data_IF_959895892830
#
_entry.id   IF_959895892830
#
_cell.length_a   1.000
_cell.length_b   1.000
_cell.length_c   1.000
_cell.angle_alpha   90.00
_cell.angle_beta   90.00
_cell.angle_gamma   90.00
#
_symmetry.space_group_name_H-M   'P 1'
#
loop_
_entity.id
_entity.type
_entity.pdbx_description
1 polymer ?
#
# COMPACT_ATOMS: atom_id res chain seq x y z
N UNK A 1 14.88 -49.31 45.10
CA UNK A 1 14.24 -48.12 45.96
C UNK A 1 15.16 -47.00 45.94
N UNK A 2 15.29 -46.19 44.58
CA UNK A 2 14.47 -46.44 43.26
C UNK A 2 15.20 -45.61 42.39
N UNK A 3 15.76 -45.62 41.37
CA UNK A 3 16.21 -44.67 40.27
C UNK A 3 15.18 -43.77 40.25
N UNK A 4 15.58 -42.49 40.28
CA UNK A 4 14.86 -41.03 39.53
C UNK A 4 15.28 -41.37 37.95
N UNK A 5 13.99 -41.50 36.82
CA UNK A 5 14.33 -41.63 35.64
C UNK A 5 14.21 -40.15 35.47
N UNK A 6 14.46 -39.56 34.51
CA UNK A 6 14.43 -38.50 34.61
C UNK A 6 13.70 -38.47 33.08
N UNK A 7 12.35 -37.77 33.32
CA UNK A 7 11.33 -37.94 32.19
C UNK A 7 11.55 -37.35 30.87
N UNK A 8 10.65 -38.02 29.80
CA UNK A 8 11.33 -37.55 28.49
C UNK A 8 10.91 -36.11 28.17
N UNK A 9 11.34 -35.50 27.07
CA UNK A 9 11.16 -34.74 25.83
C UNK A 9 9.73 -33.57 25.99
N UNK A 10 9.93 -32.75 26.59
CA UNK A 10 9.16 -31.32 26.02
C UNK A 10 9.65 -30.67 24.13
N UNK A 11 8.77 -31.89 23.82
CA UNK A 11 8.94 -31.26 22.45
C UNK A 11 9.39 -29.84 21.87
N UNK A 12 9.76 -29.36 21.39
CA UNK A 12 10.44 -28.30 20.56
C UNK A 12 9.53 -28.18 19.35
N UNK A 13 8.27 -27.21 19.54
CA UNK A 13 7.38 -27.06 18.63
C UNK A 13 8.03 -26.54 17.45
N UNK A 14 7.82 -27.19 16.71
CA UNK A 14 8.50 -26.90 15.45
C UNK A 14 7.94 -25.35 14.85
N UNK A 15 9.11 -25.20 15.23
CA UNK A 15 9.37 -23.92 14.15
C UNK A 15 8.72 -24.23 12.52
N UNK A 16 8.12 -22.78 12.48
CA UNK A 16 7.17 -23.15 11.36
C UNK A 16 8.00 -22.47 10.43
N UNK A 17 7.81 -23.65 9.36
CA UNK A 17 8.77 -23.37 7.77
C UNK A 17 8.23 -21.91 7.48
N UNK A 18 9.30 -21.46 7.30
CA UNK A 18 9.23 -20.41 6.37
C UNK A 18 8.58 -20.86 5.22
N UNK A 19 7.27 -20.32 4.76
CA UNK A 19 6.78 -20.27 3.22
C UNK A 19 8.10 -19.24 2.74
N UNK A 20 8.94 -19.98 1.94
CA UNK A 20 9.38 -19.09 0.72
C UNK A 20 8.50 -18.58 -0.51
N UNK A 21 7.44 -17.92 0.01
CA UNK A 21 6.30 -17.46 -0.86
C UNK A 21 7.51 -16.73 -2.16
N UNK A 22 7.31 -17.63 -3.03
CA UNK A 22 7.51 -17.16 -4.48
C UNK A 22 7.37 -15.63 -4.54
N UNK A 23 8.00 -14.50 -4.27
CA UNK A 23 7.71 -13.25 -4.40
C UNK A 23 7.36 -12.62 -5.44
N UNK A 24 6.04 -12.68 -6.07
CA UNK A 24 6.77 -12.32 -8.19
C UNK A 24 7.53 -10.61 -8.09
N UNK A 25 8.46 -10.75 -8.84
CA UNK A 25 9.93 -9.95 -8.70
C UNK A 25 8.95 -8.35 -8.86
N UNK A 26 9.37 -7.25 -8.00
CA UNK A 26 8.51 -6.12 -8.45
C UNK A 26 10.25 -5.10 -9.24
N UNK A 27 9.14 -5.03 -10.14
CA UNK A 27 10.10 -4.04 -11.44
C UNK A 27 10.58 -2.86 -10.62
N UNK A 28 11.93 -2.45 -10.64
CA UNK A 28 12.97 -1.21 -9.89
C UNK A 28 12.27 -0.06 -10.34
N UNK A 29 12.12 1.03 -10.06
CA UNK A 29 11.74 2.10 -10.38
C UNK A 29 12.55 2.76 -11.89
N UNK A 30 14.12 2.88 -11.69
CA UNK A 30 15.02 2.71 -12.30
C UNK A 30 14.48 2.02 -13.80
N UNK A 31 13.49 1.30 -13.87
CA UNK A 31 13.46 0.58 -15.26
C UNK A 31 11.49 0.97 -15.49
N UNK A 32 11.38 1.97 -14.93
CA UNK A 32 10.05 2.36 -15.41
C UNK A 32 10.77 2.98 -16.59
N UNK A 33 9.83 3.00 -17.69
CA UNK A 33 9.86 3.69 -18.97
C UNK A 33 8.99 4.65 -18.75
N UNK A 34 9.24 6.40 -18.89
CA UNK A 34 8.18 7.49 -18.98
C UNK A 34 8.00 7.85 -17.88
N UNK A 35 7.11 8.79 -17.33
CA UNK A 35 6.19 8.84 -16.59
C UNK A 35 7.28 9.62 -15.44
N UNK A 36 8.01 10.63 -16.11
CA UNK A 36 8.80 11.88 -15.43
C UNK A 36 8.01 12.47 -14.30
N UNK A 37 6.90 12.43 -14.59
CA UNK A 37 6.03 13.99 -13.54
C UNK A 37 5.35 13.25 -12.31
N UNK A 38 5.11 11.27 -12.94
CA UNK A 38 4.69 11.02 -11.36
C UNK A 38 5.66 10.34 -10.98
N UNK A 39 6.66 10.07 -11.12
CA UNK A 39 8.24 10.12 -10.28
C UNK A 39 8.76 10.88 -9.65
N UNK A 40 8.48 11.89 -10.07
CA UNK A 40 8.94 13.85 -9.25
C UNK A 40 7.88 13.89 -8.22
N UNK A 41 6.71 13.54 -8.38
CA UNK A 41 5.41 14.07 -7.45
C UNK A 41 5.45 12.43 -6.20
N UNK A 42 6.07 11.29 -6.78
CA UNK A 42 6.29 10.50 -5.65
C UNK A 42 7.22 10.87 -4.69
N UNK A 43 8.34 11.19 -5.82
CA UNK A 43 10.23 12.15 -4.91
C UNK A 43 9.32 13.14 -3.40
N UNK A 44 8.70 13.84 -4.43
CA UNK A 44 8.57 14.99 -3.85
C UNK A 44 7.47 14.78 -2.43
N UNK A 45 6.61 13.93 -2.73
CA UNK A 45 5.93 13.53 -1.50
C UNK A 45 6.41 12.67 -0.13
N UNK A 46 7.44 12.01 -0.83
CA UNK A 46 8.52 11.68 0.38
C UNK A 46 9.23 12.47 0.76
N UNK A 47 9.62 13.00 0.85
CA UNK A 47 10.93 14.30 0.96
C UNK A 47 9.80 14.92 1.52
N UNK A 48 9.13 15.68 1.30
CA UNK A 48 7.86 16.58 1.67
C UNK A 48 6.24 16.07 2.05
N UNK A 49 6.24 15.15 3.69
CA UNK A 49 4.82 14.21 3.51
C UNK A 49 3.42 15.30 3.72
N UNK A 50 3.61 16.51 4.58
CA UNK A 50 2.95 17.76 4.31
C UNK A 50 2.01 18.16 3.13
N UNK A 51 2.55 17.83 1.82
CA UNK A 51 2.55 18.47 0.89
C UNK A 51 0.93 18.27 0.56
N UNK A 52 0.28 17.33 1.01
CA UNK A 52 -0.99 16.09 1.44
C UNK A 52 -0.43 15.30 -0.22
N UNK A 53 -1.53 14.08 0.15
CA UNK A 53 -1.10 13.03 -0.77
C UNK A 53 -1.30 13.52 -2.62
N UNK A 54 -0.74 12.52 -3.16
CA UNK A 54 -0.13 12.16 -4.38
C UNK A 54 -1.94 11.63 -5.29
N UNK A 55 -2.13 12.54 -5.97
CA UNK A 55 -3.16 11.98 -7.09
C UNK A 55 -3.18 12.07 -8.46
N UNK A 56 -3.14 10.75 -8.80
CA UNK A 56 -2.64 9.80 -10.09
C UNK A 56 -3.92 9.78 -11.10
N UNK A 57 -4.16 10.82 -12.29
CA UNK A 57 -5.29 10.81 -12.83
C UNK A 57 -4.93 9.48 -14.14
N UNK A 58 -5.86 8.93 -14.34
CA UNK A 58 -5.18 8.04 -16.11
C UNK A 58 -5.89 6.50 -16.17
N UNK A 59 -6.16 6.14 -17.39
CA UNK A 59 -6.88 5.52 -17.68
C UNK A 59 -5.96 3.77 -17.40
N UNK A 60 -7.00 2.50 -16.86
CA UNK A 60 -6.23 1.12 -16.50
C UNK A 60 -5.43 0.94 -17.48
N UNK A 61 -4.42 -0.06 -16.96
CA UNK A 61 -3.36 -0.19 -17.90
C UNK A 61 -1.64 0.82 -18.00
N UNK A 62 -1.93 1.46 -17.34
CA UNK A 62 -0.89 2.33 -17.23
C UNK A 62 -0.19 2.43 -16.26
N UNK A 63 0.43 1.37 -15.69
CA UNK A 63 1.19 1.02 -14.80
C UNK A 63 1.88 1.96 -13.76
N UNK A 64 0.28 2.73 -13.52
CA UNK A 64 0.72 3.77 -12.06
C UNK A 64 0.59 2.49 -11.05
N UNK A 65 -0.07 1.64 -10.83
CA UNK A 65 0.42 0.99 -9.68
C UNK A 65 1.66 0.00 -9.39
N UNK A 66 2.06 -0.33 -10.78
CA UNK A 66 3.37 -0.70 -10.42
C UNK A 66 4.73 0.66 -10.03
N UNK A 67 4.70 1.57 -10.55
CA UNK A 67 5.31 2.34 -9.99
C UNK A 67 5.29 3.15 -8.90
N UNK A 68 3.91 3.06 -8.19
CA UNK A 68 3.70 3.21 -6.57
C UNK A 68 4.73 2.15 -6.17
N UNK A 69 4.66 0.93 -6.48
CA UNK A 69 4.65 -0.27 -5.80
C UNK A 69 6.32 -0.38 -6.09
N UNK A 70 7.02 0.20 -7.15
CA UNK A 70 8.34 0.17 -6.96
C UNK A 70 9.40 1.18 -6.53
N UNK A 71 8.35 2.53 -6.51
CA UNK A 71 8.97 3.35 -5.76
C UNK A 71 8.86 3.17 -4.13
N UNK A 72 7.75 2.49 -3.60
CA UNK A 72 7.43 2.32 -2.46
C UNK A 72 9.15 0.92 -1.63
N UNK A 73 9.19 0.35 -2.26
CA UNK A 73 9.69 -1.08 -2.08
C UNK A 73 11.67 -0.22 -2.19
N UNK A 74 11.52 0.26 -3.24
CA UNK A 74 13.00 1.17 -3.44
C UNK A 74 13.14 2.05 -2.11
N UNK A 75 12.57 3.03 -1.70
CA UNK A 75 12.46 4.43 -0.80
C UNK A 75 12.26 3.78 0.89
N UNK A 76 10.86 2.95 1.23
CA UNK A 76 10.46 2.49 2.40
C UNK A 76 11.09 1.38 2.66
N UNK A 77 11.54 0.17 1.62
CA UNK A 77 11.91 -1.26 1.77
C UNK A 77 10.09 -2.07 2.28
N UNK A 78 9.51 -1.46 1.36
CA UNK A 78 8.49 -2.20 1.96
C UNK A 78 7.20 -2.13 0.80
N UNK A 79 6.26 -2.89 0.64
CA UNK A 79 5.13 -2.79 -0.27
C UNK A 79 4.24 -2.07 0.30
N UNK A 80 3.13 -0.95 -0.57
CA UNK A 80 2.39 -0.24 -0.22
C UNK A 80 1.65 -0.77 0.47
N UNK A 81 0.60 -0.28 1.39
CA UNK A 81 -0.49 -0.73 1.98
C UNK A 81 -1.72 -0.02 1.28
N UNK A 82 -2.71 -1.38 0.57
CA UNK A 82 -3.40 -1.20 -0.02
C UNK A 82 -4.59 -1.38 0.36
N UNK A 83 -5.49 -0.23 0.19
CA UNK A 83 -6.98 0.00 0.52
C UNK A 83 -7.91 -0.36 -0.40
N UNK A 84 -8.37 -1.06 -0.72
CA UNK A 84 -9.59 -1.83 -1.57
C UNK A 84 -10.89 -0.89 -1.19
N UNK A 85 -11.46 -0.66 -2.52
CA UNK A 85 -12.71 0.12 -3.43
C UNK A 85 -13.85 -0.08 -2.09
N UNK A 86 -14.07 -1.14 -1.64
CA UNK A 86 -15.14 -1.52 -1.22
C UNK A 86 -14.62 -1.77 0.83
N UNK A 87 -13.25 -0.95 0.81
CA UNK A 87 -13.27 -0.70 2.68
C UNK A 87 -14.26 -0.80 3.32
N UNK A 88 -14.66 -1.29 4.20
CA UNK A 88 -15.31 -0.65 5.50
C UNK A 88 -14.85 0.13 6.27
N UNK A 89 -15.29 1.17 7.28
CA UNK A 89 -14.73 2.25 8.08
C UNK A 89 -14.29 1.72 8.93
N UNK A 90 -14.48 0.41 9.11
CA UNK A 90 -13.68 -0.80 10.35
C UNK A 90 -12.45 -1.04 10.01
N UNK A 91 -12.40 -0.89 8.77
CA UNK A 91 -11.10 -2.14 7.74
C UNK A 91 -10.24 -0.80 7.87
N UNK A 92 -10.73 0.59 7.94
CA UNK A 92 -9.58 1.77 6.98
C UNK A 92 -9.22 2.31 8.78
N UNK A 93 -10.38 2.42 9.81
CA UNK A 93 -9.57 3.19 10.93
C UNK A 93 -9.52 2.05 12.11
N UNK A 94 -10.08 0.95 12.08
CA UNK A 94 -9.86 0.13 13.13
C UNK A 94 -11.05 -0.44 14.32
N UNK A 95 -11.28 -1.26 14.62
CA UNK A 95 -12.46 -1.73 15.50
C UNK A 95 -12.26 -2.90 15.67
N UNK A 96 -13.49 -3.94 16.41
CA UNK A 96 -13.79 -5.05 16.69
C UNK A 96 -12.68 -5.72 15.53
N UNK A 97 -12.38 -7.26 15.65
CA UNK A 97 -12.27 -8.02 14.77
C UNK A 97 -13.21 -9.16 14.84
N UNK A 98 -14.00 -9.22 13.62
CA UNK A 98 -15.24 -10.05 13.34
C UNK A 98 -14.59 -11.27 13.62
N UNK A 99 -13.62 -11.54 13.15
CA UNK A 99 -13.00 -13.19 13.13
C UNK A 99 -13.23 -14.01 14.72
N UNK A 100 -12.56 -13.30 15.20
CA UNK A 100 -12.08 -13.39 16.65
C UNK A 100 -13.90 -12.94 18.04
N UNK A 101 -15.09 -11.88 17.20
CA UNK A 101 -15.97 -11.65 18.02
C UNK A 101 -17.01 -12.86 17.53
N UNK A 102 -16.58 -13.07 16.29
CA UNK A 102 -17.74 -14.87 16.12
C UNK A 102 -17.07 -16.32 17.03
N UNK A 103 -15.89 -15.70 17.50
CA UNK A 103 -15.22 -16.45 18.32
C UNK A 103 -15.83 -16.17 19.50
N UNK A 104 -16.32 -15.69 20.29
CA UNK A 104 -16.96 -14.86 21.45
C UNK A 104 -16.04 -14.30 22.02
N UNK A 105 -14.79 -13.52 20.98
CA UNK A 105 -13.14 -13.15 21.70
C UNK A 105 -13.28 -11.41 21.49
N UNK A 106 -13.89 -10.39 21.98
CA UNK A 106 -13.91 -8.92 21.66
C UNK A 106 -12.34 -8.33 21.83
N UNK A 107 -12.02 -8.61 20.13
CA UNK A 107 -10.09 -8.71 19.91
C UNK A 107 -10.43 -6.91 19.42
N UNK A 108 -9.50 -6.22 19.77
CA UNK A 108 -9.06 -5.08 18.71
C UNK A 108 -8.37 -5.11 17.70
N UNK A 109 -8.52 -4.33 16.71
CA UNK A 109 -7.70 -4.84 15.15
C UNK A 109 -7.58 -3.47 15.16
N UNK A 110 -6.57 -3.17 14.77
CA UNK A 110 -5.82 -1.43 13.83
C UNK A 110 -6.11 -1.85 12.27
N UNK A 111 -6.67 -0.73 12.09
CA UNK A 111 -6.89 -0.22 10.91
C UNK A 111 -5.90 0.07 9.67
N UNK A 112 -5.98 0.28 8.16
CA UNK A 112 -5.04 -0.05 7.30
C UNK A 112 -4.43 1.34 7.80
N UNK A 113 -5.27 2.31 8.04
CA UNK A 113 -4.32 3.72 8.05
C UNK A 113 -3.31 3.49 9.24
N UNK A 114 -3.05 2.53 10.53
CA UNK A 114 -2.32 2.26 11.32
C UNK A 114 -1.17 1.45 10.97
N UNK A 115 -1.24 0.29 10.04
CA UNK A 115 -1.08 0.02 9.32
C UNK A 115 0.03 0.23 8.29
N UNK A 116 -0.37 1.25 7.58
CA UNK A 116 0.11 2.28 6.33
C UNK A 116 1.46 3.17 7.15
N UNK A 117 1.47 3.04 8.46
CA UNK A 117 2.73 4.04 9.67
C UNK A 117 3.89 3.76 8.91
N UNK A 118 4.53 4.75 8.44
CA UNK A 118 5.84 4.97 7.68
C UNK A 118 5.65 4.35 6.58
N UNK A 119 4.80 3.98 6.04
CA UNK A 119 5.00 3.74 4.57
C UNK A 119 4.03 4.14 3.41
N UNK A 120 3.89 3.87 2.14
CA UNK A 120 2.80 4.37 1.63
C UNK A 120 1.52 3.82 1.38
N UNK A 121 0.58 4.34 1.99
CA UNK A 121 -0.85 4.10 1.73
C UNK A 121 -1.64 4.27 0.27
N UNK A 122 -1.78 2.97 -0.48
CA UNK A 122 -2.24 3.02 -1.78
C UNK A 122 -3.35 2.85 -2.26
N UNK A 123 -4.28 4.07 -2.40
CA UNK A 123 -5.89 3.77 -2.85
C UNK A 123 -6.12 3.74 -3.91
N UNK A 124 -6.82 2.40 -4.84
CA UNK A 124 -6.71 2.39 -5.74
C UNK A 124 -8.32 2.86 -6.30
N UNK A 125 -8.72 3.75 -7.02
CA UNK A 125 -9.62 4.44 -7.72
C UNK A 125 -10.78 4.74 -6.35
N UNK A 126 -9.55 6.27 -5.78
CA UNK A 126 -10.21 7.07 -4.88
C UNK A 126 -11.68 7.54 -5.08
N UNK A 127 -12.00 7.99 -6.32
CA UNK A 127 -13.76 8.27 -6.63
C UNK A 127 -14.62 7.14 -6.22
N UNK A 128 -14.38 5.95 -6.02
CA UNK A 128 -15.25 5.04 -5.96
C UNK A 128 -15.89 4.70 -3.96
N UNK A 129 -14.37 5.51 -3.70
CA UNK A 129 -14.60 5.05 -2.54
C UNK A 129 -15.70 6.16 -1.96
N UNK A 130 -16.09 6.00 -0.51
CA UNK A 130 -17.51 6.74 0.51
C UNK A 130 -16.69 7.77 0.76
N UNK A 131 -16.96 9.05 0.44
CA UNK A 131 -17.13 10.08 1.15
C UNK A 131 -16.18 10.51 2.11
N UNK A 132 -16.67 9.88 3.60
CA UNK A 132 -16.50 9.60 4.38
C UNK A 132 -14.76 9.46 5.00
N UNK A 133 -14.90 7.87 4.12
CA UNK A 133 -13.31 7.43 4.20
C UNK A 133 -12.44 8.15 3.65
N UNK A 134 -12.67 8.84 2.63
CA UNK A 134 -12.03 10.04 1.65
C UNK A 134 -11.83 10.94 2.72
N UNK A 135 -12.22 11.85 3.29
CA UNK A 135 -12.01 12.64 4.31
C UNK A 135 -11.34 12.38 5.16
N UNK A 136 -11.62 11.23 6.44
CA UNK A 136 -10.72 10.52 7.11
C UNK A 136 -9.26 10.31 7.11
N UNK A 137 -9.28 9.85 5.69
CA UNK A 137 -7.45 9.17 5.02
C UNK A 137 -7.15 11.17 4.74
N UNK A 138 -7.68 11.87 4.02
CA UNK A 138 -7.48 12.85 3.92
C UNK A 138 -7.01 13.86 5.62
N UNK A 139 -7.33 13.66 6.30
CA UNK A 139 -7.56 14.55 7.79
C UNK A 139 -6.35 14.14 7.86
N UNK A 140 -6.49 12.96 8.27
CA UNK A 140 -5.05 11.96 8.76
C UNK A 140 -3.86 12.46 8.47
N UNK A 141 -3.79 12.30 6.68
CA UNK A 141 -2.50 12.50 6.16
C UNK A 141 -2.05 14.40 6.21
N UNK A 142 -3.83 15.36 6.79
CA UNK A 142 -2.78 16.59 6.94
C UNK A 142 -2.20 16.83 8.27
N UNK A 143 -3.11 15.78 9.23
CA UNK A 143 -2.54 16.01 10.87
C UNK A 143 -1.73 15.30 11.01
N UNK A 144 -1.66 14.26 11.12
CA UNK A 144 -0.32 12.84 11.66
C UNK A 144 -1.29 12.47 12.22
N UNK A 145 -2.67 12.11 12.74
CA UNK A 145 -3.19 11.63 13.77
C UNK A 145 -4.54 11.30 13.81
N UNK A 146 -4.63 10.00 13.86
CA UNK A 146 -5.66 9.59 13.58
C UNK A 146 -6.45 8.95 15.24
N UNK A 147 -7.37 9.54 15.07
CA UNK A 147 -8.23 9.30 16.76
C UNK A 147 -9.50 8.34 16.45
N UNK A 148 -9.89 7.06 16.90
CA UNK A 148 -10.73 6.38 17.07
C UNK A 148 -11.80 6.48 18.05
N UNK A 149 -13.13 6.41 18.21
CA UNK A 149 -13.90 6.28 19.09
C UNK A 149 -15.10 5.49 19.14
N UNK A 150 -14.62 4.04 19.48
CA UNK A 150 -15.22 2.92 18.86
C UNK A 150 -15.89 1.91 19.96
N UNK A 151 -16.69 1.16 19.81
CA UNK A 151 -16.83 -0.08 20.86
C UNK A 151 -16.62 0.23 22.21
N UNK A 152 -16.54 0.97 22.53
CA UNK A 152 -16.67 1.61 23.92
C UNK A 152 -14.64 1.89 23.62
N UNK A 153 -14.24 2.16 23.33
CA UNK A 153 -12.83 2.41 23.05
C UNK A 153 -12.51 3.82 22.26
N UNK A 154 -11.64 4.67 23.51
CA UNK A 154 -10.90 5.95 22.96
C UNK A 154 -9.54 5.30 22.50
N UNK A 155 -8.80 5.71 20.95
CA UNK A 155 -7.20 5.14 20.98
C UNK A 155 -7.01 6.58 20.30
N UNK A 156 -6.19 7.04 20.49
CA UNK A 156 -5.15 7.52 19.35
C UNK A 156 -3.94 7.34 18.85
N UNK A 157 -3.65 7.13 17.93
CA UNK A 157 -2.70 6.95 17.00
C UNK A 157 -1.55 7.94 15.86
N UNK A 158 -0.32 7.87 16.39
CA UNK A 158 0.33 9.79 15.78
C UNK A 158 0.93 8.36 14.21
N UNK A 159 0.11 8.76 13.48
CA UNK A 159 0.21 7.78 12.43
C UNK A 159 0.58 9.28 11.01
N UNK A 160 1.97 8.87 10.28
CA UNK A 160 2.37 9.48 8.77
C UNK A 160 2.68 8.69 8.19
N UNK A 161 2.30 8.55 6.79
CA UNK A 161 2.45 8.02 5.86
C UNK A 161 2.40 8.94 4.39
N UNK A 162 2.80 8.33 3.60
CA UNK A 162 2.65 8.86 2.16
C UNK A 162 1.46 8.93 1.29
N UNK A 163 0.43 9.21 1.18
CA UNK A 163 -0.53 8.72 0.53
C UNK A 163 -0.80 9.30 -1.26
N UNK A 164 -1.24 8.04 -1.92
CA UNK A 164 -0.82 7.82 -3.05
C UNK A 164 -2.40 7.11 -3.62
N UNK A 165 -3.25 8.01 -3.97
CA UNK A 165 -4.97 7.82 -4.50
C UNK A 165 -4.46 7.72 -6.28
N UNK A 166 -5.32 6.83 -6.88
CA UNK A 166 -5.73 6.71 -8.10
C UNK A 166 -6.90 7.35 -8.23
N UNK A 167 -7.11 7.44 -9.52
CA UNK A 167 -8.55 7.56 -10.30
C UNK A 167 -8.02 7.40 -11.98
N UNK A 168 -9.54 7.15 -12.27
CA UNK A 168 -9.93 6.79 -13.44
C UNK A 168 -11.19 8.29 -13.84
N UNK A 169 -10.93 9.13 -14.72
CA UNK A 169 -11.87 10.00 -15.07
C UNK A 169 -12.67 9.56 -16.10
N UNK A 170 -12.81 8.40 -16.50
CA UNK A 170 -14.06 7.79 -16.69
C UNK A 170 -15.18 7.06 -16.25
N UNK A 171 -14.56 6.79 -15.28
CA UNK A 171 -14.78 6.24 -14.29
C UNK A 171 -15.72 7.29 -12.92
N UNK A 172 -15.86 8.68 -13.64
CA UNK A 172 -15.91 9.65 -12.75
C UNK A 172 -14.94 10.55 -12.00
N UNK A 173 -15.56 11.74 -11.94
CA UNK A 173 -14.42 12.62 -10.92
C UNK A 173 -14.99 12.75 -9.68
N UNK A 174 -13.80 12.76 -9.07
CA UNK A 174 -13.54 13.30 -7.44
C UNK A 174 -13.89 14.36 -6.52
N UNK A 175 -14.93 14.77 -6.17
CA UNK A 175 -15.69 15.59 -5.60
C UNK A 175 -14.86 17.21 -5.83
N UNK A 176 -14.59 18.59 -5.82
CA UNK A 176 -13.94 19.54 -6.25
C UNK A 176 -13.30 19.76 -4.67
N UNK A 177 -14.45 19.68 -3.68
CA UNK A 177 -13.58 19.61 -2.36
C UNK A 177 -12.38 18.42 -1.52
N UNK A 178 -12.54 17.57 -2.32
CA UNK A 178 -11.69 16.67 -1.79
C UNK A 178 -10.20 16.51 -2.75
N UNK A 179 -10.63 17.37 -4.03
CA UNK A 179 -9.67 17.45 -5.12
C UNK A 179 -8.41 18.73 -4.59
N UNK A 180 -9.08 19.48 -4.27
CA UNK A 180 -8.05 20.81 -3.24
C UNK A 180 -7.57 20.20 -2.15
N UNK A 181 -7.52 18.91 -1.56
CA UNK A 181 -7.15 18.31 -0.56
C UNK A 181 -5.86 17.87 -0.95
N UNK A 182 -5.29 17.28 -2.04
CA UNK A 182 -4.27 16.72 -2.34
C UNK A 182 -3.50 17.71 -2.94
N UNK A 183 -2.16 17.51 -2.66
CA UNK A 183 -1.06 18.30 -2.90
C UNK A 183 -0.54 18.49 -4.11
N UNK A 184 -0.46 17.60 -4.69
CA UNK A 184 -0.01 16.98 -6.18
C UNK A 184 -1.12 16.33 -6.80
N UNK A 185 -1.15 16.70 -8.06
CA UNK A 185 -2.04 15.92 -9.26
C UNK A 185 -1.05 15.97 -10.28
N UNK A 186 -0.86 14.62 -10.87
CA UNK A 186 -0.54 13.84 -12.09
C UNK A 186 -1.14 13.24 -13.00
N UNK A 187 -0.78 13.96 -14.29
CA UNK A 187 -1.96 12.87 -15.57
C UNK A 187 -1.13 11.67 -15.62
N UNK A 188 -1.52 10.54 -15.85
CA UNK A 188 -0.68 9.82 -15.92
C UNK A 188 -1.53 9.00 -17.94
N UNK A 189 -0.28 9.50 -19.16
CA UNK A 189 -1.19 9.02 -20.08
C UNK A 189 -0.52 7.56 -20.59
N UNK A 190 -1.48 6.61 -20.93
CA UNK A 190 -0.99 5.21 -22.31
C UNK A 190 -0.21 5.79 -23.20
N UNK A 191 0.96 5.21 -23.11
CA UNK A 191 1.75 4.88 -24.12
C UNK A 191 1.51 5.27 -25.24
N UNK A 192 1.38 5.94 -26.22
CA UNK A 192 0.68 6.02 -27.73
C UNK A 192 1.65 5.68 -28.90
N UNK A 193 2.90 6.04 -28.72
CA UNK A 193 4.13 5.45 -29.78
C UNK A 193 4.45 3.84 -29.61
N UNK A 194 5.03 3.62 -30.87
CA UNK A 194 5.32 2.07 -31.38
C UNK A 194 6.50 1.59 -30.32
N UNK A 195 7.05 2.77 -30.29
CA UNK A 195 8.53 2.69 -29.57
C UNK A 195 8.74 2.79 -28.43
N UNK A 196 7.86 3.52 -27.56
CA UNK A 196 7.95 4.10 -26.31
C UNK A 196 7.38 2.44 -25.87
N UNK A 197 6.29 1.63 -26.34
CA UNK A 197 5.16 0.37 -26.16
C UNK A 197 6.28 -0.92 -26.45
N UNK A 198 7.75 -0.37 -27.01
CA UNK A 198 8.43 -1.69 -27.77
C UNK A 198 9.59 -1.81 -26.24
N UNK A 199 9.80 -0.11 -25.90
CA UNK A 199 10.84 -0.24 -24.45
C UNK A 199 10.67 -0.38 -23.41
N UNK A 200 9.30 -0.68 -23.32
CA UNK A 200 8.54 -0.86 -21.87
C UNK A 200 8.75 -2.45 -22.30
N UNK A 201 8.08 -3.00 -23.31
CA UNK A 201 8.30 -4.41 -23.06
C UNK A 201 10.14 -4.91 -23.36
N UNK A 202 10.81 -3.92 -23.77
CA UNK A 202 11.78 -4.78 -23.93
C UNK A 202 12.53 -4.72 -22.42
N UNK A 203 11.77 -3.62 -21.58
CA UNK A 203 13.06 -3.71 -20.60
C UNK A 203 12.18 -4.45 -19.32
N UNK A 204 11.13 -5.04 -19.44
CA UNK A 204 10.43 -5.80 -18.77
C UNK A 204 11.13 -7.26 -18.65
N UNK A 205 11.17 -7.38 -20.11
CA UNK A 205 11.62 -9.31 -20.79
C UNK A 205 12.86 -8.83 -20.15
N UNK A 206 13.91 -8.20 -20.34
CA UNK A 206 15.15 -8.12 -19.90
C UNK A 206 15.38 -7.83 -18.13
N UNK A 207 14.11 -7.84 -17.15
CA UNK A 207 14.22 -7.84 -16.28
C UNK A 207 13.81 -9.49 -15.38
N UNK A 208 12.91 -9.99 -16.14
CA UNK A 208 12.50 -11.01 -15.85
C UNK A 208 13.92 -12.13 -16.51
N UNK A 209 14.52 -12.08 -17.51
CA UNK A 209 15.38 -12.95 -17.87
C UNK A 209 16.70 -12.87 -16.63
N UNK A 210 17.13 -11.31 -16.35
CA UNK A 210 18.00 -10.88 -15.55
C UNK A 210 17.78 -11.46 -13.75
N UNK A 211 16.31 -11.84 -13.37
CA UNK A 211 15.63 -12.42 -12.44
C UNK A 211 15.90 -13.23 -12.34
N UNK A 212 15.86 -14.06 -13.17
CA UNK A 212 15.29 -16.07 -13.46
C UNK A 212 16.96 -16.40 -13.20
N UNK A 213 18.26 -15.55 -13.84
CA UNK A 213 19.74 -15.76 -13.52
C UNK A 213 20.00 -15.62 -11.97
N UNK A 214 19.56 -14.68 -11.48
CA UNK A 214 19.59 -14.50 -10.10
C UNK A 214 19.06 -15.64 -9.33
N UNK A 215 18.20 -16.19 -9.61
CA UNK A 215 17.29 -17.34 -8.51
C UNK A 215 18.06 -18.40 -8.92
N UNK A 216 18.35 -18.81 -10.25
CA UNK A 216 19.64 -20.32 -10.69
C UNK A 216 20.69 -20.17 -10.11
N UNK A 217 21.28 -18.71 -9.08
CA UNK A 217 22.35 -18.92 -8.19
C UNK A 217 22.45 -18.87 -6.67
N UNK A 218 21.16 -19.09 -6.56
CA UNK A 218 20.84 -18.92 -4.90
C UNK A 218 20.61 -20.12 -4.35
#
# INVERSE_FOLDING_TARGET
>A
MDAVAPSPELEQEPRQKQNTEFSVPILPCSFIVGQEPLKLALELAYIAPRLGGVLISGQRGTGKSTAVRAFAQMMYGDLPVTLPINATEDRVVGGLDVDKLMQSKAQWKDGLLVEARGKVLYVDEINLLDDHIVNIILDVTSTGKLEVQRDGKNKRYDVSFTLVGTMNPEEGGLRPQLLDRFGLMVDVRTATSKEERLEILETVLKFEDEWVKVQKVT
#
